data_IF_463847036489
#
_entry.id   IF_463847036489
#
_cell.length_a   1.000
_cell.length_b   1.000
_cell.length_c   1.000
_cell.angle_alpha   90.00
_cell.angle_beta   90.00
_cell.angle_gamma   90.00
#
_symmetry.space_group_name_H-M   'P 1'
#
loop_
_entity.id
_entity.type
_entity.pdbx_description
1 polymer ?
#
# COMPACT_ATOMS: atom_id res chain seq x y z
N UNK A 1 31.44 -9.70 7.18
CA UNK A 1 29.81 -10.05 6.93
C UNK A 1 29.77 -9.17 6.17
N UNK A 2 28.72 -8.90 4.88
CA UNK A 2 27.82 -8.01 4.22
C UNK A 2 26.81 -7.29 4.98
N UNK A 3 26.84 -5.87 4.38
CA UNK A 3 25.57 -5.11 5.11
C UNK A 3 24.54 -5.55 5.49
N UNK A 4 23.92 -6.51 4.68
CA UNK A 4 22.68 -7.10 4.89
C UNK A 4 22.60 -8.33 5.60
N UNK A 5 23.27 -9.24 6.18
CA UNK A 5 23.69 -9.80 7.54
C UNK A 5 23.97 -9.12 8.26
N UNK A 6 25.10 -8.01 8.65
CA UNK A 6 24.97 -7.16 10.05
C UNK A 6 23.75 -6.17 10.01
N UNK A 7 22.45 -6.28 9.10
CA UNK A 7 21.33 -5.65 9.48
C UNK A 7 20.40 -6.84 10.45
N UNK A 8 20.58 -7.95 9.43
CA UNK A 8 19.55 -9.38 10.08
C UNK A 8 20.59 -9.43 11.86
N UNK A 9 21.62 -8.78 12.11
CA UNK A 9 22.30 -9.13 13.26
C UNK A 9 22.23 -8.48 14.38
N UNK A 10 21.09 -7.26 14.08
CA UNK A 10 20.90 -5.82 15.01
C UNK A 10 19.81 -6.78 15.86
N UNK A 11 20.16 -5.85 17.28
CA UNK A 11 19.75 -6.55 18.59
C UNK A 11 17.98 -6.34 17.99
N UNK A 12 17.38 -5.35 17.19
CA UNK A 12 16.23 -5.08 17.14
C UNK A 12 15.65 -6.11 16.31
N UNK A 13 16.62 -6.44 14.82
CA UNK A 13 16.02 -7.77 13.93
C UNK A 13 16.18 -8.62 14.93
N UNK A 14 16.62 -9.34 15.43
CA UNK A 14 16.63 -10.33 16.60
C UNK A 14 16.08 -10.47 17.51
N UNK A 15 15.10 -9.34 17.98
CA UNK A 15 14.54 -8.89 18.72
C UNK A 15 12.90 -9.19 17.84
N UNK A 16 12.93 -8.95 16.72
CA UNK A 16 11.39 -9.37 15.72
C UNK A 16 11.52 -11.22 15.42
N UNK A 17 12.31 -12.09 15.16
CA UNK A 17 12.62 -12.61 15.19
C UNK A 17 12.49 -13.84 15.80
N UNK A 18 13.41 -13.53 16.96
CA UNK A 18 13.61 -14.21 17.92
C UNK A 18 12.77 -14.57 19.10
N UNK A 19 12.25 -12.98 19.44
CA UNK A 19 11.19 -12.46 20.44
C UNK A 19 9.99 -12.91 19.81
N UNK A 20 8.86 -13.17 21.03
CA UNK A 20 7.67 -14.06 20.95
C UNK A 20 6.53 -12.78 20.64
N UNK A 21 7.14 -11.43 20.79
CA UNK A 21 6.24 -10.38 20.33
C UNK A 21 6.55 -9.75 19.06
N UNK A 22 8.23 -9.77 18.65
CA UNK A 22 8.18 -9.01 17.68
C UNK A 22 7.86 -9.13 16.18
N UNK A 23 7.71 -10.57 15.58
CA UNK A 23 7.50 -10.91 14.51
C UNK A 23 5.70 -10.54 14.00
N UNK A 24 4.74 -11.39 15.18
CA UNK A 24 3.46 -11.13 15.24
C UNK A 24 2.79 -9.33 15.24
N UNK A 25 3.30 -8.62 16.05
CA UNK A 25 3.19 -7.05 16.22
C UNK A 25 3.61 -6.36 14.57
N UNK A 26 4.83 -6.88 14.27
CA UNK A 26 5.17 -6.22 13.06
C UNK A 26 4.38 -6.65 11.55
N UNK A 27 3.57 -7.72 11.93
CA UNK A 27 3.42 -8.30 11.01
C UNK A 27 1.54 -7.70 10.64
N UNK A 28 1.31 -7.92 12.13
CA UNK A 28 -0.38 -7.18 12.69
C UNK A 28 -0.13 -5.79 12.36
N UNK A 29 0.79 -4.89 12.46
CA UNK A 29 0.59 -3.41 11.89
C UNK A 29 0.69 -3.18 10.62
N UNK A 30 1.67 -4.48 9.60
CA UNK A 30 1.32 -4.25 8.23
C UNK A 30 0.07 -4.76 7.63
N UNK A 31 -0.58 -5.58 8.30
CA UNK A 31 -1.91 -5.85 7.99
C UNK A 31 -3.02 -4.84 8.23
N UNK A 32 -2.57 -4.24 8.88
CA UNK A 32 -3.22 -3.13 9.74
C UNK A 32 -3.30 -1.94 8.72
N UNK A 33 -1.92 -1.42 8.41
CA UNK A 33 -1.63 -0.25 7.44
C UNK A 33 -2.14 -0.83 6.11
N UNK A 34 -1.99 -2.52 5.80
CA UNK A 34 -2.37 -2.76 3.95
C UNK A 34 -4.55 -2.49 4.11
N UNK A 35 -4.53 -2.76 5.04
CA UNK A 35 -6.21 -2.77 5.12
C UNK A 35 -6.80 -1.38 4.65
N UNK A 36 -6.01 -0.34 5.63
CA UNK A 36 -5.95 1.00 5.25
C UNK A 36 -5.95 1.67 4.30
N UNK A 37 -4.67 1.49 3.81
CA UNK A 37 -4.28 1.88 2.22
C UNK A 37 -5.23 0.85 1.03
N UNK A 38 -5.31 -0.16 1.19
CA UNK A 38 -5.93 -0.80 -0.14
C UNK A 38 -7.37 -1.08 0.17
N UNK A 39 -8.13 -1.06 1.21
CA UNK A 39 -9.52 -0.56 1.44
C UNK A 39 -9.82 0.72 0.99
N UNK A 40 -9.23 1.86 1.10
CA UNK A 40 -9.29 3.35 0.95
C UNK A 40 -8.99 3.16 -1.01
N UNK A 41 -8.11 2.71 -1.28
CA UNK A 41 -7.67 3.23 -2.56
C UNK A 41 -9.28 1.98 -3.83
N UNK A 42 -9.50 0.99 -2.70
CA UNK A 42 -10.53 0.11 -3.52
C UNK A 42 -11.92 0.64 -3.42
N UNK A 43 -12.46 1.55 -2.38
CA UNK A 43 -13.65 2.17 -2.34
C UNK A 43 -13.73 2.95 -3.45
N UNK A 44 -12.61 3.77 -3.24
CA UNK A 44 -12.56 5.25 -4.37
C UNK A 44 -12.15 4.77 -6.01
N UNK A 45 -11.85 3.58 -5.83
CA UNK A 45 -11.97 3.27 -7.46
C UNK A 45 -12.79 2.77 -8.27
N UNK A 46 -13.42 1.70 -6.85
CA UNK A 46 -14.97 1.17 -7.42
C UNK A 46 -15.72 3.00 -7.83
N UNK A 47 -15.97 3.40 -6.91
CA UNK A 47 -16.45 4.90 -6.79
C UNK A 47 -16.36 5.58 -8.12
N UNK A 48 -15.33 5.32 -8.81
CA UNK A 48 -14.75 6.15 -10.05
C UNK A 48 -16.12 4.87 -11.24
N UNK A 49 -15.81 3.86 -11.16
CA UNK A 49 -16.55 3.09 -11.84
C UNK A 49 -18.09 3.05 -12.07
N UNK A 50 -18.50 3.74 -10.66
CA UNK A 50 -19.94 3.73 -10.89
C UNK A 50 -20.50 2.71 -9.51
N UNK A 51 -19.82 2.69 -8.87
CA UNK A 51 -20.12 1.57 -7.32
C UNK A 51 -20.37 2.93 -6.36
N UNK A 52 -21.06 2.57 -5.13
CA UNK A 52 -21.42 3.30 -4.01
C UNK A 52 -21.32 4.69 -4.58
N UNK A 53 -22.37 4.81 -5.03
CA UNK A 53 -23.01 6.87 -5.94
C UNK A 53 -23.13 7.53 -4.83
N UNK A 54 -23.59 6.90 -3.51
CA UNK A 54 -24.26 7.72 -2.59
C UNK A 54 -22.55 8.30 -2.24
N UNK A 55 -21.37 8.03 -2.07
CA UNK A 55 -20.62 8.56 -1.32
C UNK A 55 -19.65 9.77 -2.11
N UNK A 56 -19.72 11.00 -1.42
CA UNK A 56 -19.26 11.90 -2.64
C UNK A 56 -17.49 11.89 -2.70
N UNK A 57 -16.94 12.67 -3.81
CA UNK A 57 -15.44 12.16 -4.14
C UNK A 57 -14.89 13.20 -3.10
N UNK A 58 -15.32 14.41 -2.72
CA UNK A 58 -14.88 15.24 -1.70
C UNK A 58 -14.42 14.32 -0.53
N UNK A 59 -15.12 13.58 0.24
CA UNK A 59 -15.28 12.82 1.33
C UNK A 59 -13.76 11.57 1.21
N UNK A 60 -14.02 11.06 -0.20
CA UNK A 60 -12.89 10.50 -0.81
C UNK A 60 -11.87 11.26 -0.42
N UNK A 61 -11.63 12.35 -0.88
CA UNK A 61 -10.39 13.12 -0.76
C UNK A 61 -9.83 13.10 0.53
N UNK A 62 -10.86 13.38 1.41
CA UNK A 62 -10.57 13.23 2.78
C UNK A 62 -9.68 12.33 3.24
N UNK A 63 -10.48 11.13 3.25
CA UNK A 63 -10.46 9.89 3.50
C UNK A 63 -8.91 9.00 2.99
N UNK A 64 -8.19 9.82 1.82
CA UNK A 64 -6.85 9.67 0.77
C UNK A 64 -5.38 9.85 2.63
N UNK A 65 -6.02 10.84 2.76
CA UNK A 65 -4.97 11.57 4.43
C UNK A 65 -4.91 10.50 5.13
N UNK A 66 -5.97 9.42 5.04
CA UNK A 66 -5.93 8.17 5.86
C UNK A 66 -5.32 6.77 5.41
N UNK A 67 -5.17 7.08 4.01
CA UNK A 67 -4.23 5.96 3.18
C UNK A 67 -2.97 6.51 3.61
N UNK A 68 -2.42 7.56 3.71
CA UNK A 68 -1.19 7.69 3.83
C UNK A 68 -0.88 7.47 4.96
N UNK A 69 -1.41 7.11 6.47
CA UNK A 69 -1.15 7.21 8.09
C UNK A 69 -0.86 4.95 7.58
N UNK A 70 -1.84 4.76 6.74
CA UNK A 70 -1.17 3.34 6.20
C UNK A 70 -0.57 2.88 5.51
N UNK A 71 0.38 3.54 4.42
CA UNK A 71 1.30 3.62 3.90
C UNK A 71 2.36 3.81 4.95
N UNK A 72 1.98 5.09 6.03
CA UNK A 72 3.64 5.10 6.67
C UNK A 72 3.59 3.68 7.51
N UNK A 73 2.30 3.25 8.04
CA UNK A 73 2.49 2.03 8.96
C UNK A 73 3.06 1.04 7.85
N UNK A 74 3.09 0.54 6.96
CA UNK A 74 3.37 -0.29 6.11
C UNK A 74 4.71 -0.29 5.73
N UNK A 75 5.33 1.25 5.53
CA UNK A 75 7.00 1.14 5.37
C UNK A 75 7.51 0.72 6.90
N UNK A 76 7.23 1.65 7.77
CA UNK A 76 7.54 1.30 8.80
C UNK A 76 7.36 -0.54 8.97
N UNK A 77 6.41 -1.08 9.32
CA UNK A 77 6.61 -2.71 9.65
C UNK A 77 7.17 -3.28 8.29
N UNK A 78 7.25 -2.94 7.18
CA UNK A 78 7.74 -3.96 6.13
C UNK A 78 9.37 -3.07 6.14
N UNK A 79 9.98 -2.27 6.61
CA UNK A 79 11.55 -1.88 6.92
C UNK A 79 11.69 -2.60 7.76
N UNK A 80 10.54 -3.17 9.20
CA UNK A 80 11.16 -4.01 9.90
C UNK A 80 11.35 -5.60 9.65
N UNK A 81 10.39 -5.91 8.96
CA UNK A 81 10.13 -7.43 8.85
C UNK A 81 11.26 -7.86 7.25
N UNK A 82 11.43 -6.56 6.46
CA UNK A 82 12.66 -6.97 5.79
C UNK A 82 14.37 -7.10 6.31
N UNK A 83 14.48 -6.03 7.72
CA UNK A 83 15.77 -5.77 8.24
C UNK A 83 15.86 -7.13 8.73
N UNK A 84 15.10 -7.86 9.62
CA UNK A 84 14.94 -9.29 10.34
C UNK A 84 15.19 -10.42 9.26
N UNK A 85 14.79 -10.50 8.05
CA UNK A 85 15.09 -11.18 7.02
C UNK A 85 15.80 -10.66 5.31
N UNK A 86 16.46 -9.78 5.83
CA UNK A 86 17.24 -8.82 4.50
C UNK A 86 17.82 -9.98 3.26
N UNK A 87 18.43 -10.86 3.92
CA UNK A 87 19.08 -11.91 2.70
C UNK A 87 18.71 -12.63 1.77
N UNK A 88 17.30 -13.00 3.09
CA UNK A 88 16.29 -13.69 1.75
C UNK A 88 15.25 -12.59 1.31
N UNK A 89 14.77 -11.68 1.67
CA UNK A 89 14.48 -10.87 0.68
C UNK A 89 14.52 -10.18 -0.53
N UNK A 90 16.18 -9.97 -0.40
CA UNK A 90 16.95 -9.21 -1.76
C UNK A 90 16.81 -10.35 -2.99
N UNK A 91 16.73 -11.69 -2.63
CA UNK A 91 16.87 -12.93 -3.74
C UNK A 91 15.36 -13.39 -3.91
N UNK A 92 14.78 -12.91 -3.06
CA UNK A 92 13.03 -13.53 -3.75
C UNK A 92 11.92 -12.58 -4.16
N UNK A 93 11.62 -13.21 -5.55
CA UNK A 93 11.41 -12.48 -7.04
C UNK A 93 9.81 -11.96 -6.87
N UNK A 94 8.95 -12.70 -5.51
CA UNK A 94 7.63 -12.22 -5.39
C UNK A 94 7.85 -10.61 -4.39
N UNK A 95 9.04 -10.74 -3.41
CA UNK A 95 8.82 -9.40 -3.07
C UNK A 95 10.12 -8.45 -4.06
N UNK A 96 10.10 -8.30 -4.66
CA UNK A 96 10.69 -7.23 -6.27
C UNK A 96 10.06 -6.80 -6.72
N UNK A 97 9.30 -7.72 -7.16
CA UNK A 97 7.59 -7.56 -8.00
C UNK A 97 7.16 -6.72 -7.11
N UNK A 98 6.61 -6.74 -6.04
CA UNK A 98 5.62 -6.03 -4.66
C UNK A 98 6.11 -4.89 -4.42
N UNK A 99 7.49 -4.98 -4.14
CA UNK A 99 8.12 -3.05 -4.12
C UNK A 99 7.47 -2.83 -5.52
N UNK A 100 8.28 -3.37 -6.32
CA UNK A 100 7.70 -2.28 -7.55
C UNK A 100 6.37 -2.13 -7.63
N UNK A 101 5.50 -2.86 -7.20
CA UNK A 101 3.85 -2.29 -7.39
C UNK A 101 3.83 -1.41 -6.47
N UNK A 102 4.11 -1.53 -4.97
CA UNK A 102 3.76 -0.80 -4.27
C UNK A 102 4.62 0.96 -4.90
N UNK A 103 5.46 0.93 -5.38
CA UNK A 103 6.19 2.54 -5.73
C UNK A 103 4.93 2.83 -6.71
N UNK A 104 4.81 2.01 -7.68
CA UNK A 104 3.83 2.72 -8.72
C UNK A 104 2.51 2.75 -8.15
N UNK A 105 2.12 2.12 -7.50
CA UNK A 105 0.37 2.37 -6.60
C UNK A 105 0.90 3.81 -5.49
N UNK A 106 1.50 4.33 -4.81
CA UNK A 106 2.26 5.40 -4.20
C UNK A 106 2.03 6.26 -5.17
N UNK A 107 2.95 6.00 -5.85
CA UNK A 107 2.61 7.59 -7.50
C UNK A 107 1.16 7.76 -7.95
N UNK A 108 0.72 6.38 -7.95
CA UNK A 108 -0.99 6.77 -8.89
C UNK A 108 -1.81 7.17 -7.33
N UNK A 109 -1.75 6.83 -6.51
CA UNK A 109 -2.45 7.52 -5.26
C UNK A 109 -1.95 9.33 -5.05
N UNK A 110 -0.59 9.25 -5.70
CA UNK A 110 -0.43 10.99 -5.22
C UNK A 110 -1.04 11.84 -6.07
N UNK A 111 -1.04 11.34 -7.66
CA UNK A 111 -1.72 12.10 -8.60
C UNK A 111 -3.12 11.63 -8.18
N UNK A 112 -3.50 11.19 -7.87
CA UNK A 112 -5.19 10.38 -7.85
C UNK A 112 -5.62 11.51 -7.02
N UNK A 113 -4.68 11.63 -5.56
CA UNK A 113 -5.06 12.52 -4.26
C UNK A 113 -5.16 14.34 -5.14
N UNK A 114 -3.96 14.42 -6.26
CA UNK A 114 -3.69 15.90 -5.91
C UNK A 114 -5.05 16.31 -7.53
N UNK A 115 -5.56 15.34 -8.27
CA UNK A 115 -6.76 15.54 -9.00
C UNK A 115 -8.06 15.72 -8.31
N UNK A 116 -8.13 15.01 -7.35
CA UNK A 116 -9.67 14.79 -6.42
C UNK A 116 -9.31 16.12 -5.38
N UNK A 117 -8.27 16.97 -5.18
CA UNK A 117 -7.91 18.13 -4.01
C UNK A 117 -8.36 19.15 -5.33
N UNK A 118 -8.25 18.73 -6.72
CA UNK A 118 -8.64 20.21 -7.10
C UNK A 118 -9.97 19.97 -7.65
N UNK A 119 -10.73 18.75 -8.30
CA UNK A 119 -11.74 18.78 -9.29
C UNK A 119 -12.95 17.80 -8.47
N UNK A 120 -13.23 17.55 -7.00
CA UNK A 120 -13.51 16.31 -6.87
C UNK A 120 -15.02 16.95 -7.01
N UNK A 121 -15.43 18.22 -6.33
CA UNK A 121 -16.40 19.30 -6.19
C UNK A 121 -17.03 19.32 -7.52
N UNK A 122 -16.40 19.14 -8.91
CA UNK A 122 -16.58 19.31 -9.81
C UNK A 122 -17.34 18.36 -10.55
N UNK A 123 -16.81 16.85 -9.88
CA UNK A 123 -16.84 15.80 -9.93
C UNK A 123 -18.52 15.09 -9.45
N UNK A 124 -18.79 15.92 -8.63
CA UNK A 124 -19.38 15.86 -7.29
C UNK A 124 -20.88 16.58 -8.01
N UNK A 125 -20.77 17.73 -8.40
CA UNK A 125 -21.67 18.49 -9.16
C UNK A 125 -22.65 17.84 -10.20
N UNK A 126 -21.19 17.65 -11.24
CA UNK A 126 -21.31 16.66 -12.58
C UNK A 126 -22.02 15.32 -12.67
N UNK A 127 -21.51 14.76 -12.27
CA UNK A 127 -21.43 13.10 -11.70
C UNK A 127 -20.11 12.71 -13.07
N UNK A 128 -19.22 13.52 -13.35
CA UNK A 128 -18.67 12.76 -14.69
C UNK A 128 -17.43 12.88 -13.95
N UNK A 129 -16.65 12.02 -14.47
CA UNK A 129 -15.31 11.55 -13.95
C UNK A 129 -14.28 11.92 -15.37
N UNK A 130 -13.46 12.75 -15.55
CA UNK A 130 -12.55 12.39 -16.68
C UNK A 130 -11.80 11.53 -16.96
N UNK A 131 -11.42 11.17 -18.59
CA UNK A 131 -10.79 9.93 -18.56
C UNK A 131 -9.62 9.23 -17.61
N UNK A 132 -8.85 10.68 -17.32
CA UNK A 132 -7.51 10.59 -16.51
C UNK A 132 -8.06 9.63 -15.06
N UNK A 133 -9.08 10.13 -14.21
CA UNK A 133 -9.67 9.50 -13.25
C UNK A 133 -9.98 8.29 -13.36
N UNK A 134 -10.40 7.79 -14.87
CA UNK A 134 -11.14 6.43 -14.85
C UNK A 134 -9.62 5.54 -15.36
N UNK A 135 -8.91 6.01 -15.76
CA UNK A 135 -7.12 5.60 -16.28
C UNK A 135 -6.37 5.31 -14.86
N UNK A 136 -6.64 5.76 -13.78
CA UNK A 136 -5.47 6.12 -12.60
C UNK A 136 -6.33 5.13 -11.58
N UNK A 137 -7.52 4.88 -11.54
CA UNK A 137 -8.60 3.89 -11.19
C UNK A 137 -8.55 2.42 -11.44
N UNK A 138 -8.24 2.41 -12.78
CA UNK A 138 -7.99 1.14 -13.05
C UNK A 138 -6.41 0.58 -13.22
N UNK A 139 -5.61 1.54 -13.14
CA UNK A 139 -4.05 1.06 -12.77
C UNK A 139 -4.09 0.96 -11.23
N UNK A 140 -4.58 1.68 -10.57
CA UNK A 140 -4.53 1.82 -9.37
C UNK A 140 -4.78 0.12 -8.59
N UNK A 141 -6.16 -0.18 -9.16
CA UNK A 141 -6.90 -1.49 -8.91
C UNK A 141 -5.67 -2.65 -9.27
N UNK A 142 -5.19 -2.89 -10.82
CA UNK A 142 -4.31 -3.87 -10.98
C UNK A 142 -3.22 -3.99 -9.63
N UNK A 143 -2.48 -2.66 -9.86
CA UNK A 143 -1.29 -2.33 -9.30
C UNK A 143 -1.05 -2.72 -7.43
N UNK A 144 -2.28 -2.57 -6.84
CA UNK A 144 -2.74 -3.08 -5.58
C UNK A 144 -2.94 -4.47 -5.24
N UNK A 145 -3.91 -5.05 -6.36
CA UNK A 145 -3.67 -6.16 -6.32
C UNK A 145 -2.59 -7.10 -6.87
N UNK A 146 -1.50 -6.98 -7.16
CA UNK A 146 -0.70 -7.37 -7.73
C UNK A 146 0.11 -7.44 -6.73
N UNK A 147 0.35 -6.35 -5.85
CA UNK A 147 1.16 -5.67 -4.74
C UNK A 147 1.15 -7.24 -3.53
N UNK A 148 -0.63 -7.09 -2.92
CA UNK A 148 -1.04 -7.99 -2.19
C UNK A 148 -1.00 -9.51 -2.59
N UNK A 149 -1.43 -9.84 -3.89
CA UNK A 149 -1.04 -11.34 -4.09
C UNK A 149 0.32 -11.51 -4.60
N UNK A 150 1.39 -10.99 -4.16
CA UNK A 150 2.70 -10.88 -4.50
C UNK A 150 3.84 -11.32 -3.37
N UNK A 151 2.57 -10.33 -1.86
CA UNK A 151 3.02 -10.26 -0.93
C UNK A 151 2.33 -11.56 -0.22
N UNK A 152 1.52 -12.11 -0.55
CA UNK A 152 1.26 -13.57 -0.06
C UNK A 152 2.13 -14.37 -0.56
N UNK A 153 2.43 -14.71 -1.55
CA UNK A 153 3.31 -15.42 -2.36
C UNK A 153 4.99 -15.39 -2.10
N UNK A 154 5.32 -14.28 -1.23
CA UNK A 154 6.61 -14.49 -0.24
C UNK A 154 6.46 -15.99 0.43
N UNK A 155 5.58 -16.09 1.35
CA UNK A 155 5.43 -17.12 1.90
C UNK A 155 5.82 -18.43 1.23
N UNK A 156 5.48 -18.82 0.11
CA UNK A 156 5.44 -19.47 -0.57
C UNK A 156 6.39 -20.24 -1.72
N UNK A 157 6.85 -19.44 -1.74
CA UNK A 157 8.34 -19.14 -3.11
C UNK A 157 9.50 -18.37 -2.41
#
# INVERSE_FOLDING_TARGET
MGFLSWLESTAYSQWIVAGLTGWPLMLSMHAVGLALIVGIMFTLNLRVFGYFKPIPYSALSGLMSIGWVGIAMNVFSGLSLFMAQATFYVTNLPFIVKITFILLGIANLHYMQKILNREAAGWDATGVVPQIGTILAASSLVFWTIAVVTGRLIAYL
#
